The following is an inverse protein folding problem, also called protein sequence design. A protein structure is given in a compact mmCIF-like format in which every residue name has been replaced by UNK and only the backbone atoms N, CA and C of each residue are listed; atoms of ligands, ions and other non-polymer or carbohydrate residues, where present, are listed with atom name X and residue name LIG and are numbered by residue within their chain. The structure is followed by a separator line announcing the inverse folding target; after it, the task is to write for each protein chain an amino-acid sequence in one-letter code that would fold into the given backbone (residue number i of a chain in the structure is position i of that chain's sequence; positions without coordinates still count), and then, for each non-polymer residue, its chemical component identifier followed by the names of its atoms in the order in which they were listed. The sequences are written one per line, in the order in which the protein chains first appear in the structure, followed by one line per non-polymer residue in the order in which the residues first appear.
data_IF_921610029669
#
_entry.id   IF_921610029669
#
_cell.length_a   1.000
_cell.length_b   1.000
_cell.length_c   1.000
_cell.angle_alpha   90.00
_cell.angle_beta   90.00
_cell.angle_gamma   90.00
#
_symmetry.space_group_name_H-M   'P 1'
#
loop_
_entity.id
_entity.type
_entity.pdbx_description
1 polymer ?
#
# COMPACT_ATOMS: atom_id res chain seq x y z
N UNK A 1 -20.66 -2.96 2.82
CA UNK A 1 -19.82 -2.79 1.27
C UNK A 1 -18.71 -2.13 1.41
N UNK A 2 -17.44 -2.38 1.06
CA UNK A 2 -15.93 -2.12 1.08
C UNK A 2 -15.77 -0.71 0.18
N UNK A 3 -14.97 0.33 1.03
CA UNK A 3 -14.73 0.85 -0.35
C UNK A 3 -13.89 0.56 -1.02
N UNK A 4 -13.06 -0.70 -1.84
CA UNK A 4 -12.29 -0.97 -2.68
C UNK A 4 -13.78 -1.10 -3.35
N UNK A 5 -14.83 -1.92 -2.95
CA UNK A 5 -15.62 -2.16 -3.97
C UNK A 5 -17.14 -0.95 -4.58
N UNK A 6 -16.60 0.08 -3.67
CA UNK A 6 -17.26 1.29 -3.96
C UNK A 6 -16.62 1.89 -4.96
N UNK A 7 -15.27 1.94 -5.16
CA UNK A 7 -14.53 2.85 -5.98
C UNK A 7 -14.51 1.66 -7.42
N UNK A 8 -14.62 0.18 -7.48
CA UNK A 8 -14.77 -0.58 -8.23
C UNK A 8 -16.48 -0.35 -8.77
N UNK A 9 -17.79 0.07 -8.58
CA UNK A 9 -18.67 0.63 -8.95
C UNK A 9 -18.77 1.53 -9.51
N UNK A 10 -18.01 2.63 -8.87
CA UNK A 10 -18.04 4.11 -9.18
C UNK A 10 -17.65 3.85 -10.62
N UNK A 11 -16.16 3.32 -11.04
CA UNK A 11 -15.43 2.99 -11.82
C UNK A 11 -16.67 2.88 -13.16
N UNK A 12 -17.08 1.31 -12.59
CA UNK A 12 -17.91 0.55 -14.01
C UNK A 12 -19.42 1.73 -14.17
N UNK A 13 -20.14 2.55 -13.30
CA UNK A 13 -20.97 3.49 -13.70
C UNK A 13 -20.69 4.58 -14.38
N UNK A 14 -19.25 5.00 -14.45
CA UNK A 14 -18.76 5.86 -15.43
C UNK A 14 -18.28 5.50 -16.82
N UNK A 15 -18.63 4.03 -17.06
CA UNK A 15 -18.31 2.89 -18.48
C UNK A 15 -16.43 2.83 -18.76
N UNK A 16 -15.86 2.75 -17.56
CA UNK A 16 -14.21 2.86 -17.29
C UNK A 16 -13.82 1.77 -16.58
N UNK A 17 -12.44 1.24 -16.92
CA UNK A 17 -11.93 0.47 -15.60
C UNK A 17 -11.30 1.27 -14.84
N UNK A 18 -11.40 1.01 -13.04
CA UNK A 18 -10.82 1.15 -12.22
C UNK A 18 -9.24 0.83 -12.05
N UNK A 19 -8.88 2.05 -12.11
CA UNK A 19 -6.89 2.03 -11.88
C UNK A 19 -6.57 1.72 -10.59
N UNK A 20 -5.61 0.67 -10.38
CA UNK A 20 -4.99 0.34 -8.99
C UNK A 20 -3.56 0.43 -9.15
N UNK A 21 -3.39 1.75 -8.28
CA UNK A 21 -1.66 2.39 -8.73
C UNK A 21 -1.06 1.47 -7.76
N UNK A 22 0.39 0.97 -7.90
CA UNK A 22 1.10 0.53 -7.09
C UNK A 22 2.46 0.94 -6.46
N UNK A 23 3.13 0.91 -5.29
CA UNK A 23 4.08 1.44 -5.04
C UNK A 23 4.82 0.77 -3.82
N UNK A 24 5.88 0.07 -4.02
CA UNK A 24 6.62 0.17 -2.51
C UNK A 24 6.62 1.12 -1.62
N UNK A 25 6.41 0.52 0.11
CA UNK A 25 7.16 2.14 1.36
C UNK A 25 7.99 2.34 1.09
N UNK A 26 8.85 2.83 1.10
CA UNK A 26 9.98 3.71 2.01
C UNK A 26 10.95 3.50 0.05
N UNK A 27 10.37 3.66 -0.61
CA UNK A 27 11.13 3.43 -1.66
C UNK A 27 10.96 5.02 -2.73
N UNK A 28 12.03 5.86 -2.93
CA UNK A 28 13.38 6.14 -2.66
C UNK A 28 13.64 6.14 -1.64
N UNK A 29 13.10 6.61 -0.63
CA UNK A 29 13.13 6.96 0.64
C UNK A 29 11.33 6.93 1.25
N UNK A 30 11.53 7.05 2.57
CA UNK A 30 9.95 6.74 3.62
C UNK A 30 9.39 7.82 3.32
N UNK A 31 9.70 9.74 2.85
CA UNK A 31 8.90 10.79 2.87
C UNK A 31 8.64 10.88 1.10
N UNK A 32 9.55 10.31 0.57
CA UNK A 32 9.44 10.47 -0.83
C UNK A 32 8.47 9.41 -1.92
N UNK A 33 8.32 8.28 -1.11
CA UNK A 33 7.23 7.10 -1.20
C UNK A 33 5.98 7.60 -1.19
N UNK A 34 5.43 8.07 0.30
CA UNK A 34 4.43 8.85 0.57
C UNK A 34 3.86 10.28 -0.45
N UNK A 35 4.84 10.76 -0.82
CA UNK A 35 4.43 12.43 -1.06
C UNK A 35 4.17 11.60 -2.56
N UNK A 36 4.92 10.44 -3.09
CA UNK A 36 4.40 9.82 -4.67
C UNK A 36 3.32 8.96 -4.53
N UNK A 37 2.83 8.23 -3.73
CA UNK A 37 1.66 7.74 -3.33
C UNK A 37 0.24 8.53 -2.92
N UNK A 38 0.08 9.45 -2.70
CA UNK A 38 -0.40 10.33 -2.26
C UNK A 38 -0.75 11.58 -3.84
N UNK A 39 0.31 11.56 -4.26
CA UNK A 39 0.04 12.46 -5.79
C UNK A 39 -0.91 11.41 -6.42
N UNK A 40 -0.51 10.28 -6.86
CA UNK A 40 -0.83 9.13 -7.82
C UNK A 40 -2.78 8.63 -6.52
N UNK A 41 -2.85 9.37 -5.43
CA UNK A 41 -4.03 9.10 -5.08
C UNK A 41 -5.29 10.39 -5.60
N UNK A 42 -4.21 11.44 -5.52
CA UNK A 42 -4.67 13.15 -6.00
C UNK A 42 -4.79 12.92 -7.57
N UNK A 43 -4.15 12.35 -8.29
CA UNK A 43 -4.00 12.26 -9.91
C UNK A 43 -5.02 11.30 -10.41
N UNK A 44 -5.96 10.51 -9.90
CA UNK A 44 -7.15 9.99 -10.28
C UNK A 44 -6.67 8.35 -10.22
N UNK A 45 -5.96 7.78 -9.38
CA UNK A 45 -5.80 6.40 -8.87
C UNK A 45 -7.19 6.07 -8.15
N UNK A 46 -8.29 5.25 -8.60
CA UNK A 46 -9.41 4.40 -8.17
C UNK A 46 -9.12 3.53 -6.35
N UNK A 47 -8.27 3.13 -6.49
CA UNK A 47 -7.33 2.50 -5.58
C UNK A 47 -5.82 2.83 -5.26
N UNK A 48 -5.82 2.44 -4.29
CA UNK A 48 -4.06 2.51 -4.11
C UNK A 48 -3.76 0.87 -3.58
N UNK A 49 -2.24 0.67 -4.19
CA UNK A 49 -1.98 -0.35 -3.43
C UNK A 49 -0.52 0.01 -2.44
N UNK A 50 -0.17 -0.31 -1.28
CA UNK A 50 1.03 0.16 -0.89
C UNK A 50 1.74 -1.07 -0.72
N UNK A 51 3.05 -1.47 -1.26
CA UNK A 51 4.15 -3.11 -1.01
C UNK A 51 5.03 -2.73 0.55
N UNK A 52 4.20 -4.05 1.17
CA UNK A 52 5.28 -3.81 2.24
C UNK A 52 6.63 -4.38 2.18
N UNK A 53 7.98 -4.16 2.34
CA UNK A 53 9.01 -4.15 1.82
C UNK A 53 9.67 -5.45 2.98
N UNK A 54 10.10 -6.53 2.08
CA UNK A 54 10.36 -7.78 2.90
C UNK A 54 11.95 -8.49 2.07
N UNK A 55 12.32 -9.41 3.14
CA UNK A 55 13.64 -9.06 2.67
C UNK A 55 13.88 -10.15 1.23
N UNK A 56 13.04 -11.26 1.26
CA UNK A 56 12.79 -12.81 0.50
C UNK A 56 11.39 -12.12 -0.37
N UNK A 57 11.73 -11.44 -1.18
CA UNK A 57 10.44 -10.91 -2.46
C UNK A 57 10.46 -11.95 -3.32
N UNK A 58 10.45 -13.32 -3.48
CA UNK A 58 10.34 -14.22 -4.13
C UNK A 58 9.24 -14.77 -5.09
N UNK A 59 8.56 -13.52 -5.40
CA UNK A 59 7.16 -13.30 -6.10
C UNK A 59 7.14 -12.05 -6.75
N UNK A 60 8.38 -11.44 -6.63
CA UNK A 60 8.58 -9.80 -7.39
C UNK A 60 9.07 -9.57 -8.42
N UNK A 61 9.03 -9.51 -9.75
CA UNK A 61 9.90 -9.27 -10.42
C UNK A 61 11.40 -8.29 -10.02
N UNK A 62 12.23 -8.18 -11.24
CA UNK A 62 13.34 -7.67 -10.98
C UNK A 62 13.25 -6.11 -10.14
N UNK A 63 12.31 -5.32 -10.70
CA UNK A 63 12.78 -3.80 -10.44
C UNK A 63 11.79 -3.63 -9.22
N UNK A 64 10.84 -4.24 -8.66
CA UNK A 64 10.08 -4.20 -7.15
C UNK A 64 11.16 -4.77 -6.40
N UNK A 65 11.34 -5.96 -6.53
CA UNK A 65 12.89 -6.30 -6.04
C UNK A 65 14.14 -5.55 -5.24
N UNK A 66 14.59 -4.61 -6.52
CA UNK A 66 15.29 -4.07 -6.33
C UNK A 66 14.63 -2.26 -4.79
N UNK A 67 13.53 -2.32 -5.62
CA UNK A 67 13.29 -1.20 -4.96
C UNK A 67 12.52 -1.63 -3.50
N UNK A 68 12.63 -2.80 -2.87
CA UNK A 68 12.36 -3.20 -1.96
C UNK A 68 13.33 -3.07 -0.82
N UNK A 69 14.48 -3.92 -1.77
CA UNK A 69 15.57 -3.55 -1.60
C UNK A 69 16.48 -2.40 -0.59
N UNK A 70 16.06 -1.62 -1.67
CA UNK A 70 16.55 -0.35 -0.95
C UNK A 70 15.77 0.55 0.08
N UNK A 71 14.66 0.45 -0.25
CA UNK A 71 13.62 0.95 1.18
C UNK A 71 14.23 -0.07 2.12
N UNK A 72 14.59 -1.01 2.64
CA UNK A 72 15.05 -2.23 3.86
C UNK A 72 16.26 -1.44 4.10
N UNK A 73 17.48 -1.42 2.91
CA UNK A 73 18.49 -0.30 3.35
C UNK A 73 18.33 1.22 4.20
N UNK A 74 17.47 1.58 3.20
CA UNK A 74 17.24 2.29 3.96
C UNK A 74 16.75 2.83 5.14
N UNK A 75 16.31 1.59 6.26
CA UNK A 75 15.78 1.52 7.04
C UNK A 75 14.28 1.27 7.02
N UNK A 76 13.68 0.94 6.15
CA UNK A 76 11.90 1.05 6.32
C UNK A 76 11.46 -0.37 7.36
N UNK A 77 10.52 0.23 7.74
CA UNK A 77 9.83 -0.46 9.33
C UNK A 77 8.29 -0.56 8.59
N UNK A 78 7.54 -1.70 9.49
CA UNK A 78 5.87 -1.56 9.68
C UNK A 78 5.46 -0.60 9.79
N UNK A 79 5.91 0.48 10.48
CA UNK A 79 5.39 1.79 11.28
C UNK A 79 5.33 3.12 9.80
N UNK A 80 6.47 2.48 9.33
CA UNK A 80 6.73 3.39 7.38
C UNK A 80 5.33 3.13 6.82
N UNK A 81 5.18 2.03 6.42
CA UNK A 81 4.08 0.87 5.96
C UNK A 81 2.60 1.89 6.17
N UNK A 82 2.69 1.61 7.31
CA UNK A 82 1.26 2.11 8.10
C UNK A 82 1.06 3.39 7.91
N UNK A 83 2.52 4.46 7.93
CA UNK A 83 2.29 5.84 8.24
C UNK A 83 1.65 6.08 6.17
N UNK A 84 2.40 5.53 5.75
CA UNK A 84 2.13 5.53 4.26
C UNK A 84 0.46 5.66 3.71
N UNK A 85 0.27 4.16 4.64
CA UNK A 85 -1.03 3.86 4.27
C UNK A 85 -2.01 5.31 4.46
N UNK A 86 -1.87 5.48 5.95
CA UNK A 86 -2.40 6.57 6.56
C UNK A 86 -2.72 7.87 5.58
N UNK A 87 -1.36 8.49 4.88
CA UNK A 87 -1.16 9.15 3.94
C UNK A 87 -2.03 9.39 3.17
N UNK A 88 -2.20 8.64 2.24
CA UNK A 88 -2.79 8.09 1.43
C UNK A 88 -4.54 8.49 1.57
N UNK A 89 -4.56 7.30 3.02
CA UNK A 89 -6.45 7.18 3.42
C UNK A 89 -6.99 8.44 3.21
N UNK A 90 -6.20 9.41 3.96
CA UNK A 90 -6.65 10.81 4.04
C UNK A 90 -6.43 12.00 2.25
N UNK A 91 -5.92 11.18 1.85
CA UNK A 91 -6.75 11.58 0.43
C UNK A 91 -7.13 11.21 -0.36
N UNK A 92 -8.81 10.33 0.48
CA UNK A 92 -9.71 10.19 0.25
C UNK A 92 -9.64 9.16 -0.75
N UNK A 93 -8.48 7.72 -0.83
CA UNK A 93 -8.72 6.59 -1.87
C UNK A 93 -8.58 5.59 -1.10
N UNK A 94 -9.25 4.61 -1.44
CA UNK A 94 -9.06 3.09 -0.91
C UNK A 94 -7.55 2.64 -1.12
N UNK A 95 -6.53 2.06 0.24
CA UNK A 95 -5.86 1.91 0.18
C UNK A 95 -5.02 0.28 0.58
N UNK A 96 -4.96 -0.11 -0.20
CA UNK A 96 -4.40 -1.88 0.52
C UNK A 96 -3.09 -2.14 0.43
N UNK A 97 -2.33 -2.57 1.39
CA UNK A 97 -1.13 -3.09 1.92
C UNK A 97 -0.91 -4.61 1.17
N UNK A 98 -0.11 -4.91 0.48
CA UNK A 98 0.38 -5.91 -0.22
C UNK A 98 1.49 -6.55 0.55
N UNK A 99 1.67 -7.69 0.86
CA UNK A 99 2.59 -7.98 1.64
C UNK A 99 2.64 -9.79 1.75
N UNK A 100 4.00 -10.03 2.24
CA UNK A 100 3.92 -11.41 1.93
C UNK A 100 3.49 -11.98 3.45
N UNK A 101 3.21 -12.92 3.81
CA UNK A 101 2.21 -13.35 4.98
C UNK A 101 3.37 -13.30 6.13
N UNK A 102 4.54 -13.52 6.02
CA UNK A 102 6.06 -13.72 7.14
C UNK A 102 5.64 -12.43 8.20
N UNK A 103 5.81 -11.05 7.39
CA UNK A 103 5.41 -10.00 8.00
C UNK A 103 4.38 -9.79 9.03
N UNK A 104 3.72 -10.02 8.61
CA UNK A 104 2.01 -9.84 9.21
C UNK A 104 2.33 -10.73 10.63
N UNK A 105 2.44 -11.67 10.42
CA UNK A 105 2.78 -12.99 11.40
C UNK A 105 3.96 -12.69 12.33
N UNK A 106 4.81 -12.16 12.04
CA UNK A 106 6.28 -11.30 13.15
C UNK A 106 5.40 -10.37 13.67
N UNK A 107 5.18 -9.50 13.07
CA UNK A 107 4.62 -8.58 13.72
C UNK A 107 3.28 -8.48 14.56
N UNK A 108 2.54 -9.41 14.44
CA UNK A 108 1.17 -9.86 15.00
C UNK A 108 -0.30 -10.11 14.19
N UNK A 109 -0.68 -10.88 14.09
CA UNK A 109 -1.64 -10.76 12.67
C UNK A 109 -2.95 -9.44 13.76
N UNK A 110 -3.33 -10.03 15.01
CA UNK A 110 -4.17 -8.87 15.38
C UNK A 110 -3.87 -7.77 15.89
N UNK A 111 -2.71 -7.31 16.06
CA UNK A 111 -2.03 -6.13 15.95
C UNK A 111 -2.28 -5.30 14.88
N UNK A 112 -1.13 -5.99 14.04
CA UNK A 112 -1.18 -5.39 12.15
C UNK A 112 -2.56 -5.39 12.12
N UNK A 113 -3.94 -5.74 12.10
CA UNK A 113 -4.74 -5.57 11.55
C UNK A 113 -5.58 -4.39 12.13
N UNK A 114 -5.63 -4.31 13.49
CA UNK A 114 -6.10 -3.36 14.38
C UNK A 114 -5.37 -1.41 13.95
N UNK A 115 -3.91 -1.75 13.72
CA UNK A 115 -3.25 -0.49 13.49
C UNK A 115 -3.64 -0.11 11.66
N UNK A 116 -3.76 -1.27 10.78
CA UNK A 116 -4.16 -0.84 9.65
C UNK A 116 -5.39 -0.29 9.53
N UNK A 117 -6.29 -0.58 10.45
CA UNK A 117 -8.10 -0.45 10.56
C UNK A 117 -7.72 1.04 11.22
N UNK A 118 -6.65 1.65 12.00
CA UNK A 118 -6.69 2.88 12.67
C UNK A 118 -6.08 3.46 11.62
N UNK A 119 -5.39 3.45 10.58
CA UNK A 119 -4.82 4.78 9.73
C UNK A 119 -5.72 4.37 8.77
N UNK A 120 -6.41 4.05 8.60
CA UNK A 120 -7.71 3.81 7.65
C UNK A 120 -7.33 2.96 6.43
N UNK A 121 -6.65 2.35 6.56
CA UNK A 121 -6.65 0.75 5.54
C UNK A 121 -7.48 0.40 5.31
N UNK A 122 -8.00 -0.36 3.87
CA UNK A 122 -9.09 -1.12 3.49
C UNK A 122 -8.83 -2.48 3.53
N UNK A 123 -7.89 -3.19 3.81
CA UNK A 123 -7.66 -4.33 3.62
C UNK A 123 -6.03 -5.06 3.37
N UNK A 124 -5.57 -6.05 3.00
CA UNK A 124 -4.68 -6.94 2.58
C UNK A 124 -4.85 -7.70 1.38
N UNK A 125 -3.73 -7.69 0.72
CA UNK A 125 -3.25 -8.99 -0.35
C UNK A 125 -2.16 -9.43 -0.26
N UNK A 126 -2.15 -10.86 0.35
CA UNK A 126 -1.26 -11.83 0.88
C UNK A 126 -1.07 -12.77 -0.65
#
# INVERSE_FOLDING_TARGET
MSAVSTAFEKAAAEGRAALVGYLPAGFPTVDGAIEAAVAMAESGADVVEIGLPYSDPLMDGPVIQEATHRALAGGTKVTDVLRTVGAVAAAGVPVLVMTYWNPVDHHGVDRFARELAEVGGAGLIT
#
